data_IF_054878956517
#
_entry.id   IF_054878956517
#
_cell.length_a   1.000
_cell.length_b   1.000
_cell.length_c   1.000
_cell.angle_alpha   90.00
_cell.angle_beta   90.00
_cell.angle_gamma   90.00
#
_symmetry.space_group_name_H-M   'P 1'
#
loop_
_entity.id
_entity.type
_entity.pdbx_description
1 polymer ?
#
# COMPACT_ATOMS: atom_id res chain seq x y z
N UNK A 1 -7.64 -3.13 29.91
CA UNK A 1 -7.64 -1.22 29.85
C UNK A 1 -7.99 -1.26 28.30
N UNK A 2 -8.79 -0.34 28.20
CA UNK A 2 -9.63 0.09 27.43
C UNK A 2 -8.60 1.05 25.80
N UNK A 3 -8.11 0.21 25.00
CA UNK A 3 -7.12 1.58 23.79
C UNK A 3 -8.14 2.56 23.64
N UNK A 4 -7.90 3.72 23.59
CA UNK A 4 -8.55 4.54 23.70
C UNK A 4 -9.20 4.31 21.74
N UNK A 5 -10.34 3.82 21.50
CA UNK A 5 -10.70 4.08 20.19
C UNK A 5 -10.72 5.49 19.26
N UNK A 6 -9.47 6.08 18.57
CA UNK A 6 -9.17 7.37 17.82
C UNK A 6 -9.92 6.86 17.20
N UNK A 7 -11.14 7.53 17.01
CA UNK A 7 -12.00 7.94 15.82
C UNK A 7 -11.83 9.13 15.02
N UNK A 8 -10.74 8.70 14.26
CA UNK A 8 -9.96 9.58 12.56
C UNK A 8 -11.31 9.54 12.32
N UNK A 9 -12.02 10.74 11.47
CA UNK A 9 -12.25 11.03 10.93
C UNK A 9 -11.84 10.50 9.63
N UNK A 10 -12.66 9.27 8.66
CA UNK A 10 -11.87 8.94 6.87
C UNK A 10 -11.40 10.47 6.49
N UNK A 11 -9.98 10.49 5.99
CA UNK A 11 -9.86 11.34 5.22
C UNK A 11 -10.39 11.45 3.78
N UNK A 12 -10.95 12.29 2.75
CA UNK A 12 -11.04 11.89 1.84
C UNK A 12 -10.10 12.90 0.66
N UNK A 13 -9.88 12.17 0.08
CA UNK A 13 -8.63 12.64 -0.94
C UNK A 13 -9.49 13.27 -1.86
N UNK A 14 -8.68 14.20 -2.11
CA UNK A 14 -8.79 15.51 -2.90
C UNK A 14 -8.97 14.61 -4.43
N UNK A 15 -9.33 15.59 -6.01
CA UNK A 15 -9.71 14.62 -7.14
C UNK A 15 -8.10 14.38 -7.39
N UNK A 16 -6.78 15.25 -7.15
CA UNK A 16 -5.87 14.75 -7.65
C UNK A 16 -5.73 13.47 -7.15
N UNK A 17 -5.47 13.17 -5.86
CA UNK A 17 -4.88 12.03 -5.35
C UNK A 17 -6.07 10.83 -5.75
N UNK A 18 -7.33 10.99 -6.02
CA UNK A 18 -8.28 10.23 -6.00
C UNK A 18 -7.54 9.91 -7.84
N UNK A 19 -7.08 10.34 -8.88
CA UNK A 19 -6.69 10.23 -10.05
C UNK A 19 -5.47 9.53 -9.92
N UNK A 20 -4.41 10.32 -8.78
CA UNK A 20 -3.14 9.12 -9.22
C UNK A 20 -3.02 8.10 -8.20
N UNK A 21 -4.30 7.25 -7.25
CA UNK A 21 -4.57 6.35 -6.79
C UNK A 21 -5.10 5.11 -7.94
N UNK A 22 -6.43 5.82 -8.84
CA UNK A 22 -6.39 4.93 -10.02
C UNK A 22 -5.36 4.47 -11.04
N UNK A 23 -4.46 5.72 -11.23
CA UNK A 23 -3.37 5.34 -11.76
C UNK A 23 -1.96 4.69 -11.11
N UNK A 24 -1.88 4.27 -9.85
CA UNK A 24 -1.38 3.41 -9.03
C UNK A 24 -1.88 2.04 -9.29
N UNK A 25 -3.28 1.68 -8.91
CA UNK A 25 -3.72 0.77 -8.83
C UNK A 25 -3.32 -0.17 -10.39
N UNK A 26 -3.75 0.73 -11.54
CA UNK A 26 -3.26 0.14 -12.76
C UNK A 26 -2.02 -0.24 -12.90
N UNK A 27 -1.73 1.11 -12.30
CA UNK A 27 0.08 0.24 -12.94
C UNK A 27 0.83 -0.70 -11.86
N UNK A 28 0.18 -1.39 -10.88
CA UNK A 28 0.50 -2.39 -10.00
C UNK A 28 -0.31 -3.43 -10.30
N UNK A 29 -1.55 -3.57 -10.93
CA UNK A 29 -2.03 -4.36 -11.97
C UNK A 29 -1.83 -5.16 -13.10
N UNK A 30 -0.71 -4.15 -13.52
CA UNK A 30 -0.25 -4.81 -14.99
C UNK A 30 0.69 -5.67 -14.90
N UNK A 31 1.45 -6.07 -13.49
CA UNK A 31 2.39 -7.46 -12.80
C UNK A 31 1.20 -8.42 -12.96
N UNK A 32 0.52 -8.91 -12.98
CA UNK A 32 -0.59 -10.07 -12.85
C UNK A 32 -1.15 -10.32 -13.90
N UNK A 33 -0.95 -10.06 -15.21
CA UNK A 33 -1.57 -10.48 -16.54
C UNK A 33 -0.08 -11.05 -17.23
N UNK A 34 0.62 -10.83 -17.34
CA UNK A 34 1.80 -11.60 -17.95
C UNK A 34 2.21 -12.54 -17.60
N UNK A 35 1.68 -14.03 -18.05
CA UNK A 35 2.11 -15.13 -18.18
C UNK A 35 3.42 -15.80 -18.22
N UNK A 36 4.42 -14.95 -18.52
CA UNK A 36 5.39 -15.29 -19.06
C UNK A 36 6.53 -14.47 -18.24
N UNK A 37 6.61 -15.54 -16.95
CA UNK A 37 8.10 -15.83 -16.38
C UNK A 37 8.83 -14.09 -15.79
N UNK A 38 8.62 -13.11 -16.09
CA UNK A 38 9.58 -11.89 -15.48
C UNK A 38 8.44 -11.23 -15.01
N UNK A 39 8.02 -11.23 -13.93
CA UNK A 39 7.01 -10.50 -13.05
C UNK A 39 8.22 -9.05 -12.81
N UNK A 40 7.81 -7.66 -13.71
CA UNK A 40 8.17 -6.77 -13.18
C UNK A 40 8.75 -6.51 -11.74
N UNK A 41 10.10 -6.50 -11.72
CA UNK A 41 10.42 -6.09 -10.40
C UNK A 41 10.66 -5.02 -10.03
N UNK A 42 9.23 -4.19 -9.07
CA UNK A 42 9.26 -2.67 -8.65
C UNK A 42 10.88 -2.73 -7.76
N UNK A 43 11.00 -1.22 -7.77
CA UNK A 43 11.67 -1.23 -6.69
C UNK A 43 11.85 0.41 -6.36
N UNK A 44 12.15 0.30 -5.50
CA UNK A 44 12.12 1.61 -4.76
C UNK A 44 13.53 2.27 -5.33
N UNK A 45 13.32 3.51 -5.93
CA UNK A 45 14.43 4.44 -6.45
C UNK A 45 14.62 5.39 -5.15
N UNK A 46 15.43 5.70 -4.73
CA UNK A 46 16.33 6.63 -3.80
C UNK A 46 16.45 7.99 -4.37
N UNK A 47 16.53 9.19 -3.92
CA UNK A 47 16.76 10.30 -4.27
C UNK A 47 18.27 10.69 -4.48
N UNK A 48 19.00 9.67 -4.37
CA UNK A 48 20.46 9.48 -4.81
C UNK A 48 20.34 8.42 -6.12
N UNK A 49 19.67 8.10 -6.60
CA UNK A 49 19.40 6.85 -7.57
C UNK A 49 19.97 5.34 -7.47
N UNK A 50 20.01 5.60 -5.62
CA UNK A 50 20.01 4.10 -4.80
C UNK A 50 18.73 2.99 -5.25
N UNK A 51 18.54 2.20 -5.61
CA UNK A 51 17.82 1.01 -5.93
C UNK A 51 17.61 -0.24 -5.27
N UNK A 52 16.26 -0.01 -4.90
CA UNK A 52 16.03 -1.16 -3.92
C UNK A 52 14.71 -2.23 -4.17
N UNK A 53 15.17 -3.59 -4.60
CA UNK A 53 14.45 -4.31 -4.68
C UNK A 53 13.30 -4.44 -3.65
N UNK A 54 11.78 -3.96 -4.51
CA UNK A 54 10.39 -3.97 -3.59
C UNK A 54 10.28 -5.78 -2.93
N UNK A 55 10.06 -5.89 -2.21
CA UNK A 55 9.57 -7.30 -1.84
C UNK A 55 8.71 -8.19 -2.02
N UNK A 56 8.27 -8.85 -2.43
CA UNK A 56 6.94 -9.40 -2.85
C UNK A 56 5.39 -9.51 -1.92
N UNK A 57 5.92 -9.53 -0.86
CA UNK A 57 5.11 -9.26 0.11
C UNK A 57 4.68 -7.70 0.57
N UNK A 58 5.65 -6.69 0.67
CA UNK A 58 5.28 -5.41 0.40
C UNK A 58 4.92 -4.89 -0.89
N UNK A 59 4.82 -5.52 -2.04
CA UNK A 59 4.47 -5.03 -3.22
C UNK A 59 2.40 -5.51 -3.03
N UNK A 60 2.40 -6.81 -2.78
CA UNK A 60 1.13 -7.68 -2.59
C UNK A 60 0.27 -6.34 -1.35
N UNK A 61 1.16 -5.58 -0.42
CA UNK A 61 0.36 -4.80 0.48
C UNK A 61 -0.01 -3.39 -0.40
N UNK A 62 1.09 -2.78 -0.74
CA UNK A 62 0.55 -2.07 -1.30
C UNK A 62 0.15 -1.88 -3.07
N UNK A 63 -0.16 -2.87 -3.34
CA UNK A 63 -1.21 -3.16 -4.76
C UNK A 63 -2.71 -3.39 -3.48
N UNK A 64 -2.66 -3.88 -2.91
CA UNK A 64 -4.35 -4.00 -2.08
C UNK A 64 -4.30 -3.25 -1.59
N UNK A 65 -3.31 -2.43 -1.00
CA UNK A 65 -4.32 -0.84 -0.12
C UNK A 65 -4.88 0.01 -1.54
N UNK A 66 -3.51 0.20 -2.65
CA UNK A 66 -3.94 0.70 -3.74
C UNK A 66 -5.32 0.81 -4.26
N UNK A 67 -5.52 -0.71 -4.50
CA UNK A 67 -6.58 -1.44 -4.99
C UNK A 67 -8.17 -0.72 -3.88
N UNK A 68 -8.01 -1.20 -3.02
CA UNK A 68 -8.82 -0.78 -2.27
C UNK A 68 -9.43 0.62 -2.07
N UNK A 69 -8.37 1.08 -2.41
CA UNK A 69 -8.58 2.92 -1.96
C UNK A 69 -8.79 3.13 -3.41
N UNK A 70 -8.48 2.72 -4.44
CA UNK A 70 -9.43 3.54 -6.13
C UNK A 70 -10.62 2.80 -6.14
N UNK A 71 -11.44 1.70 -5.17
CA UNK A 71 -12.43 1.45 -5.39
C UNK A 71 -12.83 2.15 -3.90
N UNK A 72 -12.59 3.24 -3.85
CA UNK A 72 -13.15 4.09 -2.46
C UNK A 72 -13.57 3.66 -1.33
N UNK A 73 -12.89 2.74 -1.21
CA UNK A 73 -13.05 2.04 -0.09
C UNK A 73 -12.07 2.62 1.05
N UNK A 74 -11.93 2.90 2.26
CA UNK A 74 -11.34 2.99 3.63
C UNK A 74 -10.90 2.42 3.97
N UNK A 75 -9.60 3.07 4.14
CA UNK A 75 -8.08 2.14 4.57
C UNK A 75 -7.74 2.52 5.98
N UNK A 76 -7.32 1.83 6.99
CA UNK A 76 -6.52 2.26 8.12
C UNK A 76 -5.35 1.42 8.16
N UNK A 77 -4.64 2.35 8.43
CA UNK A 77 -3.00 1.43 9.38
C UNK A 77 -3.36 1.14 10.69
N UNK A 78 -3.38 0.09 11.11
CA UNK A 78 -3.34 0.06 12.56
C UNK A 78 -2.20 -0.36 13.10
N UNK A 79 -1.02 -0.09 13.98
CA UNK A 79 -0.49 -0.69 14.73
C UNK A 79 -0.59 -2.11 15.02
N UNK A 80 0.21 -3.11 14.57
CA UNK A 80 -0.12 -4.23 15.38
C UNK A 80 0.33 -4.01 16.80
N UNK A 81 0.16 -3.88 18.21
CA UNK A 81 1.00 -3.34 19.45
C UNK A 81 2.11 -4.58 19.12
N UNK A 82 3.15 -4.46 19.24
CA UNK A 82 4.10 -5.27 20.19
C UNK A 82 3.58 -5.27 21.43
N UNK A 83 3.69 -6.73 21.18
CA UNK A 83 2.93 -7.82 22.66
C UNK A 83 4.58 -7.59 23.44
N UNK A 84 5.16 -6.87 23.79
CA UNK A 84 6.02 -7.45 24.91
C UNK A 84 6.19 -7.98 25.53
N UNK A 85 6.17 -9.02 25.29
CA UNK A 85 6.82 -9.93 26.30
C UNK A 85 7.15 -10.12 27.44
N UNK A 86 6.15 -9.32 28.38
CA UNK A 86 6.75 -9.11 29.71
C UNK A 86 6.50 -10.51 30.15
N UNK A 87 7.73 -11.05 30.98
CA UNK A 87 7.58 -12.57 31.29
C UNK A 87 7.72 -12.04 33.00
#
# INVERSE_FOLDING_TARGET
MTVPKILLDPILPTEAERKAIELLDKMLSLKTENGDGEALKLQIVGIGGESIALPESLYQLLHQAAHLMAADRAVSLVPIEQNLTVE
#
